data_IF_414650521298
#
_entry.id   IF_414650521298
#
_cell.length_a   1.000
_cell.length_b   1.000
_cell.length_c   1.000
_cell.angle_alpha   90.00
_cell.angle_beta   90.00
_cell.angle_gamma   90.00
#
_symmetry.space_group_name_H-M   'P 1'
#
loop_
_entity.id
_entity.type
_entity.pdbx_description
1 polymer ?
#
# COMPACT_ATOMS: atom_id res chain seq x y z
N UNK A 1 -29.54 26.72 -35.25
CA UNK A 1 -27.96 26.59 -35.36
C UNK A 1 -28.01 27.38 -33.82
N UNK A 2 -28.11 26.97 -32.91
CA UNK A 2 -27.73 27.05 -31.64
C UNK A 2 -26.28 27.17 -30.93
N UNK A 3 -26.59 28.00 -30.69
CA UNK A 3 -25.19 28.25 -30.27
C UNK A 3 -24.41 27.49 -29.00
N UNK A 4 -23.45 26.94 -28.81
CA UNK A 4 -22.67 25.92 -28.10
C UNK A 4 -22.70 26.91 -26.70
N UNK A 5 -23.29 26.37 -25.94
CA UNK A 5 -22.59 27.30 -24.72
C UNK A 5 -22.01 26.90 -24.58
N UNK A 6 -21.08 28.24 -23.76
CA UNK A 6 -19.73 28.33 -23.57
C UNK A 6 -19.33 29.06 -22.31
N UNK A 7 -18.42 28.77 -21.92
CA UNK A 7 -17.30 29.64 -20.79
C UNK A 7 -16.35 30.51 -20.97
N UNK A 8 -16.43 31.47 -20.91
CA UNK A 8 -14.89 32.95 -21.22
C UNK A 8 -14.17 32.64 -20.09
N UNK A 9 -12.14 32.49 -20.21
CA UNK A 9 -11.86 33.04 -18.61
C UNK A 9 -10.82 34.03 -19.51
N UNK A 10 -10.67 34.88 -18.62
CA UNK A 10 -9.31 35.86 -18.55
C UNK A 10 -7.96 35.50 -18.37
N UNK A 11 -7.28 35.27 -18.98
CA UNK A 11 -5.51 34.93 -18.56
C UNK A 11 -4.87 36.33 -19.66
N UNK A 12 -4.49 36.78 -18.21
CA UNK A 12 -3.72 38.09 -18.23
C UNK A 12 -4.32 39.19 -19.35
N UNK A 13 -3.68 39.32 -19.97
CA UNK A 13 -4.49 40.13 -21.44
C UNK A 13 -5.24 39.27 -22.45
N UNK A 14 -5.36 38.30 -22.39
CA UNK A 14 -5.98 37.31 -23.35
C UNK A 14 -7.16 36.24 -22.47
N UNK A 15 -7.94 36.40 -23.58
CA UNK A 15 -9.20 35.77 -23.54
C UNK A 15 -9.04 34.15 -23.68
N UNK A 16 -9.55 33.29 -22.86
CA UNK A 16 -10.02 31.59 -23.47
C UNK A 16 -11.49 31.29 -22.95
N UNK A 17 -12.18 31.27 -24.70
CA UNK A 17 -13.38 30.68 -24.46
C UNK A 17 -13.67 29.13 -24.82
N UNK A 18 -13.90 28.37 -24.15
CA UNK A 18 -13.88 27.02 -24.00
C UNK A 18 -15.63 26.46 -24.13
N UNK A 19 -16.39 25.29 -24.82
CA UNK A 19 -17.35 25.05 -24.82
C UNK A 19 -17.44 24.02 -23.12
N UNK A 20 -18.92 24.59 -22.60
CA UNK A 20 -19.00 24.14 -21.16
C UNK A 20 -18.65 22.79 -21.52
N UNK A 21 -19.30 21.45 -22.22
CA UNK A 21 -18.98 20.39 -22.40
C UNK A 21 -18.16 19.95 -22.61
N UNK A 22 -17.14 20.47 -23.29
CA UNK A 22 -15.47 19.65 -23.36
C UNK A 22 -14.74 20.28 -21.64
N UNK A 23 -14.85 21.24 -21.37
CA UNK A 23 -14.58 21.68 -19.86
C UNK A 23 -14.93 20.59 -18.88
N UNK A 24 -16.38 20.49 -19.32
CA UNK A 24 -17.24 19.29 -18.15
C UNK A 24 -16.32 17.88 -18.10
N UNK A 25 -16.05 17.62 -19.60
CA UNK A 25 -15.38 16.19 -20.17
C UNK A 25 -14.08 16.23 -19.68
N UNK A 26 -13.31 17.51 -20.17
CA UNK A 26 -11.71 17.21 -19.28
C UNK A 26 -11.79 17.57 -18.05
N UNK A 27 -12.64 17.72 -17.19
CA UNK A 27 -12.34 18.20 -15.92
C UNK A 27 -12.85 16.58 -15.23
N UNK A 28 -13.53 16.01 -15.65
CA UNK A 28 -14.16 14.54 -15.65
C UNK A 28 -13.01 13.43 -15.83
N UNK A 29 -12.40 13.57 -16.94
CA UNK A 29 -11.15 12.91 -17.56
C UNK A 29 -9.85 12.86 -16.28
N UNK A 30 -9.85 14.95 -16.31
CA UNK A 30 -8.79 14.73 -15.14
C UNK A 30 -9.09 14.15 -13.87
N UNK A 31 -10.40 14.55 -13.46
CA UNK A 31 -10.69 13.98 -12.34
C UNK A 31 -11.15 12.65 -11.78
N UNK A 32 -11.53 11.89 -12.76
CA UNK A 32 -11.62 10.11 -12.66
C UNK A 32 -10.69 10.29 -13.05
N UNK A 33 -10.11 10.32 -14.42
CA UNK A 33 -8.90 9.56 -15.15
C UNK A 33 -7.65 9.69 -13.86
N UNK A 34 -7.83 10.35 -12.87
CA UNK A 34 -7.38 9.94 -11.52
C UNK A 34 -7.32 9.50 -10.44
N UNK A 35 -8.32 8.96 -10.66
CA UNK A 35 -9.12 8.25 -8.88
C UNK A 35 -8.66 7.44 -8.56
N UNK A 36 -7.41 8.07 -7.07
CA UNK A 36 -7.06 7.80 -6.16
C UNK A 36 -8.32 7.27 -5.22
N UNK A 37 -8.02 6.11 -5.17
CA UNK A 37 -9.00 5.61 -4.21
C UNK A 37 -9.23 6.25 -3.06
N UNK A 38 -9.61 7.14 -2.28
CA UNK A 38 -9.94 7.76 -1.02
C UNK A 38 -10.20 6.88 0.02
N UNK A 39 -9.74 5.76 0.94
CA UNK A 39 -10.42 5.26 2.30
C UNK A 39 -10.99 6.10 3.30
N UNK A 40 -12.07 5.92 4.08
CA UNK A 40 -12.78 6.36 4.80
C UNK A 40 -11.79 7.56 6.34
N UNK A 41 -10.19 7.06 6.34
CA UNK A 41 -9.27 8.02 6.76
C UNK A 41 -8.68 9.20 5.78
N UNK A 42 -9.50 9.31 4.61
CA UNK A 42 -8.38 9.91 3.58
C UNK A 42 -7.71 9.63 2.87
N UNK A 43 -6.82 8.68 3.34
CA UNK A 43 -5.87 8.00 2.59
C UNK A 43 -6.00 7.56 1.11
N UNK A 44 -5.24 8.21 -0.26
CA UNK A 44 -5.13 7.66 -0.98
C UNK A 44 -4.42 6.49 -1.43
N UNK A 45 -4.96 5.73 -2.01
CA UNK A 45 -4.77 4.22 -2.19
C UNK A 45 -4.68 4.29 -3.83
N UNK A 46 -3.41 3.81 -4.52
CA UNK A 46 -3.64 3.33 -5.75
C UNK A 46 -3.99 2.06 -5.96
N UNK A 47 -3.95 1.61 -7.42
CA UNK A 47 -4.37 0.84 -8.20
C UNK A 47 -3.98 -0.96 -7.48
N UNK A 48 -4.86 -1.36 -6.62
CA UNK A 48 -4.94 -2.79 -6.17
C UNK A 48 -4.01 -2.95 -4.79
N UNK A 49 -3.67 -1.63 -4.35
CA UNK A 49 -3.78 -1.48 -2.72
C UNK A 49 -4.67 -1.52 -1.91
N UNK A 50 -4.49 -1.97 -0.84
CA UNK A 50 -5.54 -2.53 0.64
C UNK A 50 -5.18 -1.71 1.63
N UNK A 51 -6.04 -1.06 2.27
CA UNK A 51 -5.82 0.06 3.80
C UNK A 51 -5.91 -1.19 4.56
N UNK A 52 -5.10 -1.83 5.66
CA UNK A 52 -5.73 -2.53 6.19
C UNK A 52 -5.70 -2.38 6.97
N UNK A 53 -5.27 -1.13 8.25
CA UNK A 53 -5.42 -0.39 9.47
C UNK A 53 -4.61 0.62 9.88
N UNK A 54 -4.22 1.22 11.48
CA UNK A 54 -3.26 1.44 11.86
C UNK A 54 -2.77 1.16 13.42
N UNK A 55 -1.40 1.54 13.67
CA UNK A 55 -1.01 1.12 14.82
C UNK A 55 -0.41 1.78 15.92
N UNK A 56 -0.74 2.24 16.75
CA UNK A 56 -0.13 3.12 17.66
C UNK A 56 0.93 2.48 18.94
N UNK A 57 1.94 2.90 18.85
CA UNK A 57 2.95 2.50 19.62
C UNK A 57 2.76 3.38 21.17
N UNK A 58 3.59 2.61 22.26
CA UNK A 58 3.80 2.79 23.20
C UNK A 58 3.79 4.30 23.78
N UNK A 59 4.65 4.54 22.86
CA UNK A 59 5.73 6.08 22.92
C UNK A 59 4.22 7.03 22.32
N UNK A 60 3.13 6.50 21.69
CA UNK A 60 2.51 7.43 21.02
C UNK A 60 2.67 8.08 19.80
N UNK A 61 3.66 7.65 19.10
CA UNK A 61 3.58 7.55 18.11
C UNK A 61 2.88 6.77 16.71
N UNK A 62 2.54 6.41 15.80
CA UNK A 62 1.59 6.13 15.13
C UNK A 62 1.49 5.67 13.95
N UNK A 63 1.28 5.23 13.03
CA UNK A 63 1.48 4.88 11.75
C UNK A 63 -0.11 4.05 10.77
N UNK A 64 -0.44 4.37 9.53
CA UNK A 64 -1.26 3.63 8.43
C UNK A 64 -0.63 2.62 7.88
N UNK A 65 -1.09 1.44 7.43
CA UNK A 65 -0.75 0.46 6.75
C UNK A 65 -1.54 0.26 5.33
N UNK A 66 -0.83 0.43 4.55
CA UNK A 66 -1.13 0.09 3.13
C UNK A 66 -0.32 -1.22 2.82
N UNK A 67 -1.22 -1.98 2.30
CA UNK A 67 -0.91 -3.44 1.76
C UNK A 67 -0.78 -3.00 -0.40
N UNK A 68 0.58 -3.38 -0.30
CA UNK A 68 0.78 -2.82 -1.65
C UNK A 68 0.60 -4.69 -2.70
N UNK A 69 0.00 -4.24 -4.22
CA UNK A 69 -0.33 -5.42 -4.50
C UNK A 69 0.85 -6.66 -5.01
N UNK A 70 0.51 -7.81 -4.92
CA UNK A 70 1.62 -8.85 -5.20
C UNK A 70 2.32 -9.43 -4.08
N UNK A 71 2.68 -10.69 -4.48
CA UNK A 71 3.42 -11.53 -3.50
C UNK A 71 4.39 -11.96 -4.63
N UNK A 72 6.25 -12.36 -3.33
CA UNK A 72 7.03 -13.09 -3.82
C UNK A 72 7.73 -14.11 -2.97
N UNK A 73 8.12 -15.12 -3.68
CA UNK A 73 8.61 -16.15 -2.93
C UNK A 73 10.19 -15.91 -2.94
N UNK A 74 11.24 -15.98 -1.88
CA UNK A 74 12.08 -15.31 -2.10
C UNK A 74 13.01 -15.50 -0.18
N UNK A 75 14.16 -15.58 -0.40
CA UNK A 75 14.81 -15.56 0.83
C UNK A 75 14.76 -14.02 1.18
N UNK A 76 14.67 -13.42 2.67
CA UNK A 76 14.40 -12.75 3.03
C UNK A 76 15.23 -11.47 2.81
N UNK A 77 16.50 -11.35 2.21
CA UNK A 77 17.50 -10.55 1.65
C UNK A 77 16.73 -9.82 0.16
N UNK A 78 16.23 -10.92 -0.31
CA UNK A 78 15.72 -10.61 -2.04
C UNK A 78 14.44 -10.27 -1.76
N UNK A 79 13.19 -10.35 -0.87
CA UNK A 79 12.08 -9.96 -0.38
C UNK A 79 12.52 -8.78 0.23
N UNK A 80 13.34 -8.21 1.16
CA UNK A 80 13.20 -6.77 1.32
C UNK A 80 13.95 -6.13 0.28
N UNK A 81 14.92 -6.52 -0.75
CA UNK A 81 15.22 -5.54 -2.02
C UNK A 81 14.70 -5.62 -2.80
N UNK A 82 13.20 -6.58 -2.84
CA UNK A 82 11.60 -6.80 -4.06
C UNK A 82 10.78 -5.66 -2.87
N UNK A 83 10.66 -5.41 -2.05
CA UNK A 83 9.60 -4.99 -1.27
C UNK A 83 10.16 -3.40 -1.26
N UNK A 84 11.44 -2.56 -1.39
CA UNK A 84 12.02 -1.56 -1.41
C UNK A 84 11.92 -1.16 -3.14
N UNK A 85 12.31 -1.78 -3.52
CA UNK A 85 12.02 -1.69 -5.52
C UNK A 85 10.57 -1.35 -6.15
N UNK A 86 9.45 -1.63 -5.20
CA UNK A 86 8.06 -1.35 -5.58
C UNK A 86 7.64 -0.14 -4.33
N UNK A 87 8.62 0.91 -4.09
CA UNK A 87 8.10 1.47 -2.25
C UNK A 87 7.96 1.03 -1.51
N UNK A 88 7.58 -0.40 -0.98
CA UNK A 88 7.06 -0.83 0.45
C UNK A 88 8.13 -1.11 1.45
N UNK A 89 8.28 -1.98 2.36
CA UNK A 89 8.51 -2.50 3.45
C UNK A 89 8.13 -4.65 3.61
N UNK A 90 8.42 -5.18 3.96
CA UNK A 90 7.91 -6.04 4.33
C UNK A 90 7.34 -6.18 6.02
N UNK A 91 6.54 -6.17 6.09
CA UNK A 91 5.36 -6.12 7.34
C UNK A 91 6.03 -6.70 8.43
N UNK A 92 6.04 -6.00 9.80
CA UNK A 92 6.72 -6.25 11.06
C UNK A 92 5.96 -7.45 11.63
N UNK A 93 6.39 -7.37 13.03
CA UNK A 93 5.57 -8.95 13.18
C UNK A 93 3.93 -8.65 13.76
N UNK A 94 3.90 -7.45 14.06
CA UNK A 94 2.86 -6.63 14.41
C UNK A 94 1.90 -6.27 13.51
N UNK A 95 2.29 -6.00 12.62
CA UNK A 95 1.75 -5.68 10.99
C UNK A 95 1.31 -7.14 10.15
N UNK A 96 1.84 -8.10 10.19
CA UNK A 96 1.49 -9.36 10.28
C UNK A 96 0.00 -9.86 11.00
N UNK A 97 0.12 -9.95 12.20
CA UNK A 97 -0.87 -10.38 13.08
C UNK A 97 -2.41 -9.29 12.89
N UNK A 98 -1.79 -7.97 12.40
CA UNK A 98 -3.21 -7.17 11.82
C UNK A 98 -3.75 -7.54 10.43
N UNK A 99 -3.07 -8.13 9.46
CA UNK A 99 -3.22 -8.37 8.35
C UNK A 99 -3.73 -10.04 8.46
N UNK A 100 -3.44 -10.62 9.24
CA UNK A 100 -4.02 -11.92 9.34
C UNK A 100 -5.71 -11.56 9.96
N UNK A 101 -5.48 -11.24 11.42
CA UNK A 101 -6.82 -10.90 12.23
C UNK A 101 -7.95 -10.24 10.84
N UNK A 102 -7.52 -9.70 10.01
CA UNK A 102 -8.47 -8.84 9.18
C UNK A 102 -8.86 -9.35 7.76
N UNK A 103 -7.50 -9.47 7.34
CA UNK A 103 -6.98 -9.77 5.60
C UNK A 103 -7.22 -10.94 5.67
N UNK A 104 -6.71 -12.24 5.91
CA UNK A 104 -5.98 -13.72 6.08
C UNK A 104 -6.75 -14.47 4.87
N UNK A 105 -7.91 -14.38 4.37
CA UNK A 105 -8.71 -14.55 2.72
C UNK A 105 -8.07 -14.20 1.83
N UNK A 106 -7.00 -13.41 2.06
CA UNK A 106 -5.92 -12.88 0.62
C UNK A 106 -4.63 -13.62 0.42
N UNK A 107 -4.73 -14.12 1.96
CA UNK A 107 -3.07 -14.71 1.75
C UNK A 107 -3.24 -15.94 1.63
N UNK A 108 -2.20 -16.63 1.10
CA UNK A 108 -2.05 -17.92 0.48
C UNK A 108 -1.49 -18.65 2.29
N UNK A 109 -2.36 -20.01 1.88
CA UNK A 109 -2.12 -20.35 3.68
C UNK A 109 -0.51 -21.23 4.01
N UNK A 110 0.64 -20.11 3.67
CA UNK A 110 1.40 -20.65 3.95
C UNK A 110 2.64 -19.49 4.76
N UNK A 111 3.92 -19.82 4.91
CA UNK A 111 4.38 -18.58 5.66
C UNK A 111 4.95 -17.47 5.25
N UNK A 112 4.92 -16.64 5.48
CA UNK A 112 5.46 -15.29 5.14
C UNK A 112 6.40 -14.36 5.93
N UNK A 113 7.59 -14.13 5.38
CA UNK A 113 8.78 -12.89 5.90
C UNK A 113 7.88 -12.30 6.40
N UNK A 114 8.77 -11.71 7.65
CA UNK A 114 8.70 -10.47 8.15
C UNK A 114 10.07 -9.36 8.28
N UNK A 115 9.77 -8.13 8.29
CA UNK A 115 11.52 -7.32 8.16
C UNK A 115 12.04 -7.38 9.37
N UNK A 116 11.69 -8.38 10.35
CA UNK A 116 12.18 -8.31 11.69
C UNK A 116 13.15 -9.33 11.94
N UNK A 117 14.68 -9.41 11.80
CA UNK A 117 15.62 -10.34 12.29
C UNK A 117 14.89 -10.76 13.70
N UNK A 118 15.81 -11.91 13.70
CA UNK A 118 15.76 -12.61 14.96
C UNK A 118 16.92 -11.92 16.30
N UNK A 119 16.92 -11.55 17.22
CA UNK A 119 17.52 -11.08 18.76
C UNK A 119 18.52 -11.17 18.38
N UNK A 120 18.98 -12.55 18.48
CA UNK A 120 19.61 -13.66 19.10
C UNK A 120 20.68 -15.08 18.40
N UNK A 121 19.97 -15.04 17.30
CA UNK A 121 20.24 -15.98 16.35
C UNK A 121 20.81 -15.39 15.05
N UNK A 122 22.18 -15.04 14.73
CA UNK A 122 22.39 -14.74 13.18
C UNK A 122 22.02 -15.50 12.17
N UNK A 123 21.28 -15.09 11.11
CA UNK A 123 20.61 -15.75 10.36
C UNK A 123 19.20 -16.17 10.31
N UNK A 124 18.34 -15.75 11.20
CA UNK A 124 16.94 -16.17 11.44
C UNK A 124 16.19 -14.79 11.75
N UNK A 125 15.21 -15.08 11.00
CA UNK A 125 14.30 -14.21 10.63
C UNK A 125 12.90 -14.30 10.77
N UNK A 126 11.89 -13.49 11.88
CA UNK A 126 10.28 -13.77 11.94
C UNK A 126 9.52 -14.06 10.75
N UNK A 127 9.12 -14.77 10.39
CA UNK A 127 7.66 -15.13 9.37
C UNK A 127 6.42 -15.62 10.58
N UNK A 128 5.16 -15.38 9.71
CA UNK A 128 3.75 -16.01 9.87
C UNK A 128 3.48 -16.87 9.50
N UNK A 129 2.73 -17.49 9.81
CA UNK A 129 1.71 -18.73 8.73
C UNK A 129 0.59 -17.96 8.86
N UNK A 130 0.38 -17.82 7.76
CA UNK A 130 -1.14 -17.54 7.04
C UNK A 130 -2.55 -18.17 7.20
N UNK A 131 -1.65 -19.90 7.60
CA UNK A 131 -2.96 -20.99 7.89
C UNK A 131 -3.41 -20.82 9.32
N UNK A 132 -2.61 -20.29 10.43
CA UNK A 132 -3.26 -19.99 11.94
C UNK A 132 -2.80 -18.91 12.57
N UNK A 133 -1.70 -18.15 11.61
CA UNK A 133 -1.66 -16.91 12.61
C UNK A 133 -0.56 -17.11 13.47
N UNK A 134 -0.02 -18.61 13.30
CA UNK A 134 1.39 -18.58 14.25
C UNK A 134 2.57 -17.94 13.82
N UNK A 135 3.19 -17.57 14.86
CA UNK A 135 4.59 -16.76 14.14
C UNK A 135 5.75 -17.52 14.94
N UNK A 136 6.64 -17.60 13.65
CA UNK A 136 8.05 -18.61 14.31
C UNK A 136 9.13 -17.42 13.55
N UNK A 137 10.46 -18.37 13.99
CA UNK A 137 11.56 -17.61 13.48
C UNK A 137 12.04 -18.98 12.44
N UNK A 138 13.03 -18.63 11.39
CA UNK A 138 13.37 -19.58 10.05
C UNK A 138 14.84 -19.23 10.36
N UNK A 139 15.89 -20.01 9.44
CA UNK A 139 16.89 -20.04 9.06
C UNK A 139 16.46 -19.44 7.22
N UNK A 140 16.98 -17.65 8.02
CA UNK A 140 16.35 -17.02 6.12
C UNK A 140 17.70 -16.95 5.19
N UNK A 141 18.42 -17.44 5.81
CA UNK A 141 19.81 -17.45 4.49
C UNK A 141 19.75 -18.50 3.17
N UNK A 142 19.19 -19.75 3.32
CA UNK A 142 18.60 -20.33 2.43
C UNK A 142 17.64 -20.91 2.41
N UNK A 143 16.59 -20.67 3.04
CA UNK A 143 15.01 -20.41 3.23
C UNK A 143 13.96 -19.65 2.25
N UNK A 144 13.48 -20.10 1.17
CA UNK A 144 12.35 -19.06 0.66
C UNK A 144 11.02 -19.39 1.13
N UNK A 145 10.28 -17.99 1.67
CA UNK A 145 9.09 -18.05 2.10
C UNK A 145 8.34 -16.85 1.23
N UNK A 146 6.93 -16.65 1.32
CA UNK A 146 6.64 -16.03 0.56
C UNK A 146 6.36 -14.00 1.00
N UNK A 147 6.33 -12.92 0.52
CA UNK A 147 6.22 -11.94 0.89
C UNK A 147 5.77 -11.01 0.79
N UNK A 148 5.29 -10.28 0.96
CA UNK A 148 4.42 -8.93 0.82
C UNK A 148 5.24 -7.90 1.22
N UNK A 149 4.58 -6.39 0.31
CA UNK A 149 5.30 -5.47 0.68
C UNK A 149 3.67 -4.70 1.38
N UNK A 150 4.42 -3.76 2.46
CA UNK A 150 3.15 -2.71 2.80
C UNK A 150 4.40 -1.40 2.66
N UNK A 151 3.50 -0.46 2.48
CA UNK A 151 3.89 1.23 2.66
C UNK A 151 3.08 1.64 4.07
N UNK A 152 4.11 2.83 4.73
CA UNK A 152 3.62 3.32 5.80
C UNK A 152 3.54 4.41 5.58
N UNK A 153 2.58 5.30 6.71
CA UNK A 153 2.27 6.89 6.51
C UNK A 153 1.83 7.38 7.85
N UNK A 154 2.26 7.92 8.51
CA UNK A 154 2.59 8.55 9.74
C UNK A 154 1.27 9.26 9.80
N UNK A 155 0.90 8.86 11.63
CA UNK A 155 -0.25 9.84 11.67
C UNK A 155 -0.27 11.10 12.40
N UNK A 156 -0.71 11.83 11.76
CA UNK A 156 -0.73 13.52 12.60
C UNK A 156 -1.50 13.81 13.33
#
# INVERSE_FOLDING_TARGET
MTARDSITFAIGSAQLTVPKQELLEAFIAKTLGTSQQVNKQGIALAEGETYIGSITNADGTSHHIVLLPGDVEKTLEEAMCWAASIGGDLPSRVEQALLYANHAGRFEKRAYWSNQKHATEDGFAWCQYFTSGFQYYGDFQFTELRAVAVRRLSIQ
#
